data_IF_056449288995
#
_entry.id   IF_056449288995
#
_cell.length_a   1.000
_cell.length_b   1.000
_cell.length_c   1.000
_cell.angle_alpha   90.00
_cell.angle_beta   90.00
_cell.angle_gamma   90.00
#
_symmetry.space_group_name_H-M   'P 1'
#
loop_
_entity.id
_entity.type
_entity.pdbx_description
1 polymer ?
#
# COMPACT_ATOMS: atom_id res chain seq x y z
N UNK A 1 -10.53 -26.26 -0.47
CA UNK A 1 -10.51 -24.99 -0.81
C UNK A 1 -11.49 -24.33 -1.12
N UNK A 2 -12.72 -23.48 -0.50
CA UNK A 2 -13.94 -23.00 -0.81
C UNK A 2 -14.02 -21.74 -1.57
N UNK A 3 -14.04 -21.74 -3.12
CA UNK A 3 -13.59 -20.57 -3.89
C UNK A 3 -14.52 -20.00 -3.76
N UNK A 4 -15.94 -19.77 -3.00
CA UNK A 4 -16.84 -18.60 -2.81
C UNK A 4 -16.61 -17.44 -2.04
N UNK A 5 -15.32 -17.83 -0.98
CA UNK A 5 -14.46 -17.10 0.22
C UNK A 5 -13.26 -16.32 -0.73
N UNK A 6 -13.58 -15.65 -1.64
CA UNK A 6 -12.57 -14.97 -2.23
C UNK A 6 -13.02 -14.09 -3.54
N UNK A 7 -12.30 -13.03 -3.94
CA UNK A 7 -12.14 -12.76 -5.39
C UNK A 7 -11.93 -13.62 -6.06
N UNK A 8 -11.91 -14.35 -7.57
CA UNK A 8 -10.93 -14.43 -8.24
C UNK A 8 -9.72 -13.96 -8.46
N UNK A 9 -10.01 -12.34 -8.80
CA UNK A 9 -9.15 -12.31 -8.97
C UNK A 9 -8.72 -10.85 -7.80
N UNK A 10 -7.54 -10.59 -7.68
CA UNK A 10 -6.29 -9.20 -7.32
C UNK A 10 -5.52 -9.27 -8.16
N UNK A 11 -5.49 -7.48 -8.37
CA UNK A 11 -3.97 -7.09 -8.73
C UNK A 11 -3.35 -6.17 -7.91
N UNK A 12 -1.87 -6.82 -7.74
CA UNK A 12 -1.38 -6.21 -6.48
C UNK A 12 -0.42 -5.36 -7.80
N UNK A 13 -0.17 -3.98 -7.92
CA UNK A 13 0.94 -3.53 -8.79
C UNK A 13 2.45 -3.72 -7.98
N UNK A 14 2.95 -4.73 -8.65
CA UNK A 14 4.30 -5.34 -8.08
C UNK A 14 5.13 -3.88 -8.49
N UNK A 15 6.05 -3.57 -7.61
CA UNK A 15 7.42 -2.52 -7.76
C UNK A 15 7.06 -1.35 -8.00
N UNK A 16 7.24 -0.02 -7.40
CA UNK A 16 6.73 0.98 -7.80
C UNK A 16 6.64 1.89 -6.49
N UNK A 17 5.31 1.16 -5.27
CA UNK A 17 5.38 1.69 -3.97
C UNK A 17 6.25 1.85 -3.05
N UNK A 18 7.47 2.00 -3.50
CA UNK A 18 8.74 2.45 -2.51
C UNK A 18 8.87 4.61 -2.60
N UNK A 19 8.98 5.14 -1.44
CA UNK A 19 9.23 6.65 -2.16
C UNK A 19 10.35 6.69 -2.16
N UNK A 20 10.15 7.87 -3.33
CA UNK A 20 11.88 8.49 -3.09
C UNK A 20 13.15 8.36 -2.38
N UNK A 21 14.08 8.32 -2.36
CA UNK A 21 15.01 8.23 -1.50
C UNK A 21 15.30 6.84 -0.18
N UNK A 22 14.41 5.93 -0.28
CA UNK A 22 13.57 4.71 0.26
C UNK A 22 14.25 3.47 -0.29
N UNK A 23 15.18 2.93 0.04
CA UNK A 23 15.38 1.70 -0.77
C UNK A 23 15.14 0.31 0.07
N UNK A 24 14.14 0.36 0.94
CA UNK A 24 13.29 -0.67 1.35
C UNK A 24 13.34 -0.94 2.60
N UNK A 25 14.89 -0.74 3.15
CA UNK A 25 15.36 -1.73 4.54
C UNK A 25 15.89 -0.20 5.65
N UNK A 26 16.32 1.00 4.48
CA UNK A 26 17.04 1.82 5.86
C UNK A 26 15.75 3.05 6.17
N UNK A 27 15.81 3.29 7.57
CA UNK A 27 15.13 4.56 7.98
C UNK A 27 15.34 5.35 7.22
N UNK A 28 14.62 6.33 6.73
CA UNK A 28 14.86 7.52 6.06
C UNK A 28 13.97 8.43 7.04
N UNK A 29 14.69 9.90 7.64
CA UNK A 29 13.87 11.11 7.37
C UNK A 29 12.44 11.14 7.16
N UNK A 30 11.58 11.58 7.69
CA UNK A 30 10.29 12.03 7.13
C UNK A 30 10.47 13.35 6.72
N UNK A 31 10.06 13.53 5.20
CA UNK A 31 10.14 14.75 4.35
C UNK A 31 8.79 14.82 3.32
N UNK A 32 8.88 15.96 2.77
CA UNK A 32 7.78 16.71 1.62
C UNK A 32 7.50 15.55 0.36
N UNK A 33 8.79 15.04 0.10
CA UNK A 33 9.04 13.90 -0.89
C UNK A 33 7.95 12.80 -0.94
N UNK A 34 8.54 11.95 0.49
CA UNK A 34 7.58 10.81 0.82
C UNK A 34 6.16 10.87 1.04
N UNK A 35 5.69 12.30 1.34
CA UNK A 35 4.16 12.44 1.61
C UNK A 35 3.40 12.77 0.56
N UNK A 36 4.42 13.64 -0.23
CA UNK A 36 3.37 14.25 -1.68
C UNK A 36 4.22 12.43 -2.87
N UNK A 37 4.71 11.75 -2.67
CA UNK A 37 4.25 10.30 -3.46
C UNK A 37 3.60 9.92 -2.77
N UNK A 38 3.37 9.06 -1.50
CA UNK A 38 2.44 8.56 -1.12
C UNK A 38 0.98 9.08 -1.07
N UNK A 39 0.82 10.43 -1.39
CA UNK A 39 -0.39 11.03 -2.05
C UNK A 39 -0.82 10.69 -3.02
N UNK A 40 0.12 10.60 -3.88
CA UNK A 40 -0.15 10.71 -5.74
C UNK A 40 -0.32 8.82 -5.68
N UNK A 41 0.02 8.26 -4.75
CA UNK A 41 0.19 6.59 -4.43
C UNK A 41 -1.73 6.44 -4.18
N UNK A 42 -1.90 7.29 -3.47
CA UNK A 42 -3.21 6.91 -3.11
C UNK A 42 -4.07 7.23 -3.96
N UNK A 43 -4.00 8.43 -4.83
CA UNK A 43 -5.07 8.72 -5.70
C UNK A 43 -4.79 7.91 -7.22
N UNK A 44 -3.85 7.20 -7.44
CA UNK A 44 -3.24 6.23 -7.93
C UNK A 44 -3.97 4.75 -7.71
N UNK A 45 -3.89 4.13 -6.66
CA UNK A 45 -4.77 3.33 -6.34
C UNK A 45 -6.34 3.30 -6.35
N UNK A 46 -6.89 4.91 -5.74
CA UNK A 46 -8.14 5.23 -5.89
C UNK A 46 -8.71 5.11 -7.22
N UNK A 47 -7.81 5.45 -8.30
CA UNK A 47 -8.06 5.41 -9.64
C UNK A 47 -8.72 3.96 -10.41
N UNK A 48 -7.43 3.28 -9.71
CA UNK A 48 -7.29 1.89 -10.37
C UNK A 48 -7.93 0.87 -9.67
N UNK A 49 -8.69 1.31 -8.54
CA UNK A 49 -9.80 0.54 -7.61
C UNK A 49 -10.96 0.67 -8.79
N UNK A 50 -11.47 1.64 -9.04
CA UNK A 50 -12.75 2.00 -10.18
C UNK A 50 -12.20 1.40 -11.39
N UNK A 51 -11.47 1.17 -11.79
CA UNK A 51 -10.81 0.35 -12.89
C UNK A 51 -11.03 -1.33 -13.67
N UNK A 52 -10.03 -1.63 -12.25
CA UNK A 52 -10.48 -2.96 -11.74
C UNK A 52 -11.86 -3.38 -11.47
N UNK A 53 -12.93 -2.12 -10.90
CA UNK A 53 -14.01 -2.78 -10.63
C UNK A 53 -15.25 -3.05 -11.95
N UNK A 54 -14.74 -2.41 -13.10
CA UNK A 54 -14.65 -2.53 -14.46
C UNK A 54 -14.73 -3.82 -15.21
N UNK A 55 -13.93 -4.57 -14.53
CA UNK A 55 -13.37 -5.81 -14.97
C UNK A 55 -13.88 -6.71 -13.88
N UNK A 56 -14.51 -6.29 -13.29
CA UNK A 56 -14.61 -7.31 -11.74
C UNK A 56 -13.58 -7.88 -11.06
N UNK A 57 -12.48 -7.08 -11.15
CA UNK A 57 -11.20 -7.78 -9.93
C UNK A 57 -11.03 -6.50 -9.08
N UNK A 58 -10.33 -6.91 -8.07
CA UNK A 58 -9.89 -6.23 -6.77
C UNK A 58 -8.71 -5.47 -6.66
N UNK A 59 -8.02 -4.43 -6.45
CA UNK A 59 -6.69 -4.04 -6.60
C UNK A 59 -6.25 -3.87 -4.66
N UNK A 60 -4.63 -4.19 -4.46
CA UNK A 60 -4.57 -3.88 -3.44
C UNK A 60 -3.44 -4.08 -3.46
N UNK A 61 -2.58 -3.95 -2.15
CA UNK A 61 -0.90 -3.79 -1.79
C UNK A 61 -0.70 -4.41 -0.91
N UNK A 62 0.43 -5.07 -1.08
CA UNK A 62 0.93 -6.09 -0.32
C UNK A 62 2.25 -5.60 0.82
N UNK A 63 2.48 -5.40 1.80
CA UNK A 63 3.49 -4.62 2.14
C UNK A 63 4.75 -6.11 2.65
N UNK A 64 5.97 -5.30 3.08
CA UNK A 64 7.13 -5.40 3.40
C UNK A 64 7.35 -4.77 4.65
N UNK A 65 8.36 -4.69 5.60
CA UNK A 65 9.03 -4.25 6.29
C UNK A 65 8.67 -2.89 6.16
N UNK A 66 8.84 -2.19 5.19
CA UNK A 66 9.42 -0.22 5.43
C UNK A 66 8.55 0.08 5.21
N UNK A 67 6.94 -0.54 4.87
CA UNK A 67 5.93 0.64 4.99
C UNK A 67 5.35 0.67 6.32
N UNK A 68 5.65 0.22 7.42
CA UNK A 68 5.10 0.24 8.99
C UNK A 68 6.16 1.27 9.04
N UNK A 69 7.87 0.95 8.73
CA UNK A 69 8.71 2.02 9.43
C UNK A 69 8.77 3.18 9.33
N UNK A 70 8.80 3.86 7.45
CA UNK A 70 8.70 4.79 7.02
C UNK A 70 7.49 5.61 6.93
N UNK A 71 7.97 7.03 8.28
CA UNK A 71 6.58 7.64 8.44
C UNK A 71 6.32 8.93 7.58
N UNK A 72 5.59 9.39 7.70
CA UNK A 72 5.10 10.65 6.96
C UNK A 72 5.76 11.53 7.82
N UNK A 73 5.32 13.55 7.65
CA UNK A 73 5.44 13.94 8.29
C UNK A 73 4.31 14.68 9.27
N UNK A 74 3.53 13.94 9.45
CA UNK A 74 2.40 13.96 10.43
C UNK A 74 2.71 13.02 11.29
N UNK A 75 3.71 11.77 11.52
CA UNK A 75 3.67 11.19 11.69
C UNK A 75 3.35 9.21 11.77
N UNK A 76 2.42 9.78 10.77
CA UNK A 76 2.26 8.10 10.52
C UNK A 76 2.77 7.29 9.91
N UNK A 77 2.49 5.69 9.79
CA UNK A 77 3.33 5.10 9.25
C UNK A 77 2.84 5.19 7.42
N UNK A 78 3.62 5.20 6.32
CA UNK A 78 3.43 5.20 4.92
C UNK A 78 1.91 3.64 5.17
N UNK A 79 1.93 2.74 5.84
CA UNK A 79 1.13 1.46 5.46
C UNK A 79 -0.57 2.26 6.33
N UNK A 80 -0.38 2.56 7.45
CA UNK A 80 -1.35 3.89 8.06
C UNK A 80 -1.72 5.01 7.10
N UNK A 81 -1.31 5.56 6.71
CA UNK A 81 -1.61 6.68 6.36
C UNK A 81 -2.38 6.32 4.32
N UNK A 82 -1.89 5.40 4.27
CA UNK A 82 -2.05 4.53 3.15
C UNK A 82 -3.58 4.35 2.70
N UNK A 83 -3.91 3.26 3.63
CA UNK A 83 -5.54 2.77 4.11
C UNK A 83 -6.08 3.53 4.40
N UNK A 84 -5.46 5.14 5.16
CA UNK A 84 -6.47 5.57 6.12
C UNK A 84 -6.99 6.60 4.79
N UNK A 85 -6.41 6.72 3.68
CA UNK A 85 -6.84 7.87 1.98
C UNK A 85 -7.23 7.19 0.80
N UNK A 86 -7.40 5.93 1.13
CA UNK A 86 -7.54 5.04 -0.14
C UNK A 86 -9.27 4.72 -0.26
N UNK A 87 -9.73 4.32 -0.90
CA UNK A 87 -11.01 3.81 -1.38
C UNK A 87 -11.01 2.70 -0.70
N UNK A 88 -12.28 2.14 0.10
CA UNK A 88 -12.14 0.75 1.08
C UNK A 88 -12.25 -0.27 -0.46
N UNK A 89 -12.38 -0.29 -1.45
CA UNK A 89 -12.09 -1.07 -2.74
C UNK A 89 -10.62 -1.65 -2.69
N UNK A 90 -9.75 -0.80 -2.23
CA UNK A 90 -8.39 -0.65 -2.32
C UNK A 90 -8.15 -1.98 -0.90
N UNK A 91 -7.50 -3.48 -1.33
CA UNK A 91 -7.62 -4.08 -0.57
C UNK A 91 -6.45 -4.13 0.54
N UNK A 92 -6.40 -4.63 1.38
CA UNK A 92 -4.67 -5.33 2.26
C UNK A 92 -4.55 -6.60 2.59
N UNK A 93 -3.60 -6.71 1.12
CA UNK A 93 -2.46 -8.21 1.15
C UNK A 93 -1.30 -8.36 2.17
N UNK A 94 -2.29 -8.48 3.31
CA UNK A 94 -0.86 -7.82 4.82
C UNK A 94 -0.21 -9.31 4.81
N UNK A 95 1.07 -9.28 4.35
CA UNK A 95 2.14 -10.42 4.93
C UNK A 95 2.67 -9.77 6.13
N UNK A 96 2.29 -11.70 6.86
CA UNK A 96 2.20 -11.28 8.39
C UNK A 96 3.63 -11.78 8.32
N UNK A 97 4.59 -12.37 7.74
CA UNK A 97 5.74 -12.70 7.96
C UNK A 97 6.50 -10.93 8.22
N UNK A 98 6.35 -10.14 7.23
CA UNK A 98 6.92 -9.00 7.15
C UNK A 98 6.80 -8.03 8.27
N UNK A 99 4.98 -7.98 8.53
CA UNK A 99 4.44 -7.61 9.59
C UNK A 99 5.73 -7.42 11.07
N UNK A 100 5.38 -9.39 11.28
CA UNK A 100 6.11 -9.54 12.37
C UNK A 100 7.35 -8.91 12.77
N UNK A 101 8.63 -8.72 11.45
CA UNK A 101 9.56 -8.41 11.41
C UNK A 101 9.51 -6.86 11.75
N UNK A 102 8.72 -6.16 11.17
CA UNK A 102 8.52 -4.28 11.67
C UNK A 102 8.58 -4.19 13.32
N UNK A 103 8.18 -4.69 13.77
CA UNK A 103 7.59 -4.84 15.56
C UNK A 103 6.02 -4.77 15.70
#
# INVERSE_FOLDING_TARGET
FNLAYGNTHLYCPGGGNVPPGCDGDKEVAPNREIDDFTKKLCDFYNKAAADCATMGCKIGIHNHTFEHRIKMTDGTSFWDYFFSHTDKAVQMEQDVGWTVHAG
#
